data_IF_452360178422
#
_entry.id   IF_452360178422
#
_cell.length_a   1.000
_cell.length_b   1.000
_cell.length_c   1.000
_cell.angle_alpha   90.00
_cell.angle_beta   90.00
_cell.angle_gamma   90.00
#
_symmetry.space_group_name_H-M   'P 1'
#
loop_
_entity.id
_entity.type
_entity.pdbx_description
1 polymer ?
#
# COMPACT_ATOMS: atom_id res chain seq x y z
N UNK A 1 -45.09 10.55 -1.62
CA UNK A 1 -44.12 10.45 -2.43
C UNK A 1 -43.12 11.00 -2.03
N UNK A 2 -42.21 10.16 -1.59
CA UNK A 2 -40.41 10.85 -1.64
C UNK A 2 -40.10 11.13 -2.81
N UNK A 3 -39.38 12.27 -3.53
CA UNK A 3 -38.17 12.71 -4.24
C UNK A 3 -36.94 12.83 -3.45
N UNK A 4 -36.37 11.85 -4.13
CA UNK A 4 -34.71 12.25 -3.19
C UNK A 4 -33.93 11.99 -4.90
N UNK A 5 -33.14 13.39 -4.25
CA UNK A 5 -32.12 13.41 -5.61
C UNK A 5 -31.36 12.73 -5.25
N UNK A 6 -29.75 12.07 -5.94
CA UNK A 6 -29.03 11.04 -6.17
C UNK A 6 -27.77 11.05 -5.17
N UNK A 7 -27.90 12.64 -4.55
CA UNK A 7 -26.73 12.43 -3.53
C UNK A 7 -27.43 11.82 -2.24
N UNK A 8 -28.71 12.33 -1.86
CA UNK A 8 -30.11 11.76 -0.62
C UNK A 8 -30.07 10.31 -1.04
N UNK A 9 -30.17 10.10 -2.28
CA UNK A 9 -30.33 8.50 -2.66
C UNK A 9 -29.04 7.95 -2.38
N UNK A 10 -28.11 8.19 -2.47
CA UNK A 10 -26.86 7.45 -1.72
C UNK A 10 -26.06 7.55 -0.26
N UNK A 11 -26.90 8.57 0.01
CA UNK A 11 -26.78 8.90 1.47
C UNK A 11 -27.41 7.53 2.27
N UNK A 12 -28.86 7.43 2.02
CA UNK A 12 -29.79 6.86 2.69
C UNK A 12 -29.59 5.23 2.11
N UNK A 13 -28.83 5.27 1.11
CA UNK A 13 -29.37 3.51 0.56
C UNK A 13 -28.17 3.34 -0.31
N UNK A 14 -27.36 4.22 -0.58
CA UNK A 14 -25.97 3.07 -0.94
C UNK A 14 -25.37 2.73 -0.28
N UNK A 15 -24.40 1.94 -1.22
CA UNK A 15 -23.43 0.68 -0.16
C UNK A 15 -22.26 1.38 0.26
N UNK A 16 -22.06 1.68 1.59
CA UNK A 16 -20.35 1.95 2.50
C UNK A 16 -19.90 0.87 2.34
N UNK A 17 -18.59 1.42 1.81
CA UNK A 17 -17.27 0.10 2.29
C UNK A 17 -16.63 0.73 3.67
N UNK A 18 -15.45 0.02 3.90
CA UNK A 18 -14.51 0.36 4.97
C UNK A 18 -13.05 0.62 4.60
N UNK A 19 -12.52 2.27 4.93
CA UNK A 19 -11.21 2.44 4.68
C UNK A 19 -10.35 1.13 5.24
N UNK A 20 -9.43 0.76 4.40
CA UNK A 20 -8.62 -0.13 4.53
C UNK A 20 -7.45 0.07 5.55
N UNK A 21 -7.38 1.50 5.40
CA UNK A 21 -6.39 2.22 6.24
C UNK A 21 -6.47 2.54 8.10
N UNK A 22 -7.61 3.27 7.65
CA UNK A 22 -8.08 3.29 9.18
C UNK A 22 -9.76 2.67 9.75
N UNK A 23 -9.82 1.66 9.02
CA UNK A 23 -11.07 0.84 9.34
C UNK A 23 -12.43 1.07 9.98
N UNK A 24 -12.74 2.59 9.30
CA UNK A 24 -14.03 3.44 9.63
C UNK A 24 -15.02 3.46 8.41
N UNK A 25 -15.84 3.55 8.40
CA UNK A 25 -17.04 3.43 7.33
C UNK A 25 -16.86 4.39 6.25
N UNK A 26 -16.85 4.30 5.06
CA UNK A 26 -16.97 5.12 4.16
C UNK A 26 -18.17 5.44 3.79
N UNK A 27 -18.84 6.91 3.62
CA UNK A 27 -20.42 6.99 2.99
C UNK A 27 -20.20 6.64 1.89
N UNK A 28 -21.41 6.36 0.97
CA UNK A 28 -21.18 5.82 0.09
C UNK A 28 -21.12 7.02 -1.34
N UNK A 29 -21.48 8.31 -1.02
CA UNK A 29 -21.30 9.92 -1.60
C UNK A 29 -19.45 9.78 -1.54
N UNK A 30 -19.04 9.66 -0.57
CA UNK A 30 -17.88 10.29 -0.42
C UNK A 30 -16.49 9.89 -1.72
N UNK A 31 -15.80 10.44 -2.30
CA UNK A 31 -14.46 10.38 -3.05
C UNK A 31 -13.40 9.25 -2.59
N UNK A 32 -13.37 8.38 -2.97
CA UNK A 32 -12.29 7.24 -2.35
C UNK A 32 -11.05 7.07 -3.87
N UNK A 33 -10.17 6.53 -2.88
CA UNK A 33 -8.85 5.93 -3.67
C UNK A 33 -9.19 4.59 -3.74
N UNK A 34 -8.97 4.01 -4.63
CA UNK A 34 -9.42 2.51 -4.61
C UNK A 34 -7.46 2.06 -5.50
N UNK A 35 -7.11 0.88 -4.60
CA UNK A 35 -6.08 0.18 -4.76
C UNK A 35 -6.02 -1.22 -4.26
N UNK A 36 -6.09 -2.48 -5.60
CA UNK A 36 -6.76 -3.58 -5.89
C UNK A 36 -7.90 -3.42 -5.36
N UNK A 37 -8.03 -4.60 -4.08
CA UNK A 37 -9.79 -5.04 -3.87
C UNK A 37 -9.62 -3.95 -2.45
N UNK A 38 -8.65 -2.89 -2.07
CA UNK A 38 -9.11 -2.31 -0.82
C UNK A 38 -9.48 -0.85 -1.91
N UNK A 39 -10.53 -0.38 -0.49
CA UNK A 39 -10.89 1.37 -0.20
C UNK A 39 -10.17 2.40 0.31
N UNK A 40 -9.80 2.99 0.30
CA UNK A 40 -9.56 4.37 0.94
C UNK A 40 -10.06 5.82 0.72
N UNK A 41 -10.52 6.19 2.00
CA UNK A 41 -10.26 8.04 2.25
C UNK A 41 -9.00 8.38 1.65
N UNK A 42 -9.65 9.78 0.68
CA UNK A 42 -8.47 10.34 0.18
C UNK A 42 -7.44 10.90 1.49
N UNK A 43 -7.70 11.45 2.25
CA UNK A 43 -6.97 11.39 3.72
C UNK A 43 -5.77 10.51 4.35
N UNK A 44 -6.57 9.28 3.98
CA UNK A 44 -6.30 7.93 4.50
C UNK A 44 -5.25 7.29 3.45
N UNK A 45 -4.92 7.97 1.78
CA UNK A 45 -4.08 7.08 0.92
C UNK A 45 -2.95 8.18 1.11
N UNK A 46 -2.06 7.51 2.03
CA UNK A 46 -0.53 7.70 1.97
C UNK A 46 0.34 6.53 2.46
N UNK A 47 1.36 6.90 2.43
CA UNK A 47 2.47 6.10 3.04
C UNK A 47 2.29 5.05 4.52
N UNK A 48 1.94 4.40 4.86
CA UNK A 48 2.14 3.65 6.71
C UNK A 48 3.16 3.33 7.14
N UNK A 49 3.93 3.79 6.84
CA UNK A 49 5.67 3.92 7.39
C UNK A 49 5.84 5.33 7.34
N UNK A 50 6.01 6.01 6.83
CA UNK A 50 6.22 7.89 6.79
C UNK A 50 5.04 8.84 6.47
N UNK A 51 3.94 7.71 6.48
CA UNK A 51 3.12 8.95 6.77
C UNK A 51 2.74 10.26 5.85
N UNK A 52 3.93 9.97 4.61
CA UNK A 52 3.67 11.00 3.48
C UNK A 52 2.78 10.18 2.33
N UNK A 53 1.79 11.97 2.03
CA UNK A 53 0.68 12.03 1.40
C UNK A 53 1.49 11.75 0.07
N UNK A 54 0.88 10.79 -1.10
CA UNK A 54 1.29 10.92 -2.75
C UNK A 54 0.87 11.85 -3.54
N UNK A 55 1.13 12.29 -4.28
CA UNK A 55 0.62 13.07 -4.94
C UNK A 55 0.70 12.59 -6.69
N UNK A 56 -0.45 13.25 -7.18
CA UNK A 56 -0.33 12.68 -8.83
C UNK A 56 1.19 12.42 -9.46
N UNK A 57 1.29 10.94 -10.12
CA UNK A 57 2.41 10.68 -11.01
C UNK A 57 2.98 9.66 -9.42
N UNK A 58 3.19 9.26 -8.48
CA UNK A 58 4.18 9.14 -7.73
C UNK A 58 3.13 7.57 -7.63
N UNK A 59 4.59 6.62 -6.94
CA UNK A 59 4.56 4.88 -7.41
C UNK A 59 4.47 4.76 -5.73
N UNK A 60 3.31 3.69 -5.68
CA UNK A 60 2.84 3.17 -4.72
C UNK A 60 3.33 1.86 -4.56
N UNK A 61 3.28 1.20 -3.21
CA UNK A 61 3.28 -0.34 -3.56
C UNK A 61 2.36 -0.72 -2.15
N UNK A 62 1.73 -2.56 -2.42
CA UNK A 62 0.75 -2.94 -1.37
C UNK A 62 1.92 -3.81 -0.83
N UNK A 63 2.12 -4.08 0.60
CA UNK A 63 2.57 -5.04 0.83
C UNK A 63 1.76 -5.29 2.26
N UNK A 64 1.28 -6.68 2.04
CA UNK A 64 0.68 -7.30 3.33
C UNK A 64 -0.85 -6.85 3.78
N UNK A 65 -1.39 -5.67 2.82
CA UNK A 65 -2.56 -4.93 2.43
C UNK A 65 -2.22 -3.48 3.46
N UNK A 66 -0.82 -3.30 3.34
CA UNK A 66 -0.57 -1.63 4.15
C UNK A 66 0.38 -1.14 2.57
N UNK A 67 -0.22 0.14 2.37
CA UNK A 67 0.46 1.15 1.40
C UNK A 67 1.86 1.77 1.67
N UNK A 68 2.89 1.32 1.02
CA UNK A 68 3.96 1.81 1.33
C UNK A 68 4.17 2.71 -0.34
N UNK A 69 5.09 3.98 0.16
CA UNK A 69 5.83 4.88 -0.78
C UNK A 69 7.01 3.55 -1.35
N UNK A 70 7.76 4.21 -2.99
CA UNK A 70 8.79 3.39 -3.37
C UNK A 70 9.85 3.33 -2.21
N UNK A 71 10.54 4.35 -1.63
CA UNK A 71 11.68 4.41 -0.74
C UNK A 71 11.26 3.83 0.18
N UNK A 72 10.34 3.64 1.12
CA UNK A 72 9.95 2.71 2.43
C UNK A 72 9.99 1.09 1.57
N UNK A 73 9.28 0.63 0.71
CA UNK A 73 9.07 -0.38 0.07
C UNK A 73 10.78 -1.33 -0.43
N UNK A 74 11.44 -0.17 -0.90
CA UNK A 74 12.76 -0.89 -1.53
C UNK A 74 13.87 -0.59 0.13
N UNK A 75 13.58 -0.15 0.82
CA UNK A 75 14.51 -0.37 1.90
C UNK A 75 13.86 -1.24 2.59
N UNK A 76 12.69 -1.98 2.79
CA UNK A 76 12.16 -3.24 3.42
C UNK A 76 13.08 -4.50 2.74
N UNK A 77 12.75 -4.07 1.72
CA UNK A 77 13.63 -5.29 0.71
C UNK A 77 14.72 -5.33 0.84
N UNK A 78 15.66 -4.18 1.19
CA UNK A 78 16.82 -4.59 1.43
C UNK A 78 17.61 -5.24 2.82
N UNK A 79 16.49 -4.55 3.46
CA UNK A 79 16.57 -5.20 5.28
C UNK A 79 16.18 -6.79 5.17
N UNK A 80 14.94 -6.87 4.66
CA UNK A 80 14.74 -8.73 4.43
C UNK A 80 15.66 -9.21 3.72
N UNK A 81 16.31 -9.08 2.98
CA UNK A 81 17.58 -9.55 2.08
C UNK A 81 18.90 -9.95 2.57
N UNK A 82 19.37 -8.64 3.87
CA UNK A 82 20.42 -8.60 4.38
C UNK A 82 20.44 -9.33 5.90
N UNK A 83 19.39 -9.61 6.21
CA UNK A 83 18.89 -10.34 7.48
C UNK A 83 19.91 -11.95 7.14
N UNK A 84 20.79 -12.34 7.98
CA UNK A 84 21.25 -14.09 8.14
C UNK A 84 20.36 -14.72 8.56
N UNK A 85 20.20 -15.94 7.75
CA UNK A 85 19.55 -17.13 8.32
C UNK A 85 20.90 -17.71 9.02
N UNK A 86 20.62 -17.61 10.37
CA UNK A 86 21.36 -18.23 11.47
C UNK A 86 21.46 -19.69 11.11
N UNK A 87 22.64 -20.15 10.74
CA UNK A 87 22.77 -21.91 10.20
C UNK A 87 24.16 -21.58 11.08
N UNK A 88 24.17 -22.51 12.21
CA UNK A 88 25.41 -23.08 12.91
C UNK A 88 26.02 -23.63 11.98
N UNK A 89 27.53 -23.46 11.82
CA UNK A 89 28.13 -23.51 10.75
C UNK A 89 29.32 -22.68 10.22
N UNK A 90 30.53 -22.46 11.23
CA UNK A 90 31.76 -22.35 10.71
C UNK A 90 32.32 -21.34 9.93
N UNK A 91 32.93 -20.42 10.01
CA UNK A 91 34.26 -19.23 9.37
C UNK A 91 34.56 -19.98 8.15
N UNK A 92 34.88 -18.62 7.19
CA UNK A 92 35.07 -18.56 6.32
C UNK A 92 34.48 -18.84 4.80
N UNK A 93 33.77 -17.75 4.59
CA UNK A 93 33.91 -17.49 2.96
C UNK A 93 32.90 -16.33 3.19
N UNK A 94 34.02 -14.65 3.80
CA UNK A 94 33.85 -13.37 3.47
C UNK A 94 34.39 -12.84 1.63
N UNK A 95 33.29 -13.61 0.66
CA UNK A 95 32.86 -12.93 -0.40
C UNK A 95 32.45 -13.83 -1.50
N UNK A 96 30.87 -13.00 -2.05
CA UNK A 96 29.88 -13.56 -2.62
C UNK A 96 28.52 -13.60 -1.99
N UNK A 97 27.96 -12.65 -1.59
CA UNK A 97 26.51 -12.68 -1.70
C UNK A 97 25.79 -11.53 -2.18
N UNK A 98 27.20 -10.86 -2.97
CA UNK A 98 26.50 -9.02 -3.34
C UNK A 98 25.71 -9.49 -5.07
N UNK A 99 25.87 -10.47 -5.63
CA UNK A 99 25.81 -11.08 -6.76
C UNK A 99 23.99 -11.51 -6.99
N UNK A 100 23.24 -11.95 -5.77
CA UNK A 100 22.02 -12.53 -5.81
C UNK A 100 20.84 -11.76 -5.04
N UNK A 101 21.24 -10.57 -4.55
CA UNK A 101 20.23 -9.58 -4.10
C UNK A 101 19.93 -9.07 -6.27
N UNK A 102 20.11 -9.12 -6.50
CA UNK A 102 19.29 -8.51 -8.15
C UNK A 102 18.04 -9.44 -8.61
N UNK A 103 17.75 -10.73 -7.57
CA UNK A 103 16.64 -11.48 -8.17
C UNK A 103 15.30 -11.61 -7.16
N UNK A 104 15.47 -10.71 -6.46
CA UNK A 104 14.16 -10.08 -5.94
C UNK A 104 13.66 -8.78 -6.81
N UNK A 105 13.45 -9.65 -8.03
CA UNK A 105 12.13 -8.22 -8.72
C UNK A 105 11.19 -7.47 -8.57
N UNK A 106 11.22 -6.03 -7.73
CA UNK A 106 10.55 -5.49 -7.34
C UNK A 106 9.06 -5.91 -8.09
N UNK A 107 8.04 -6.05 -7.28
CA UNK A 107 6.92 -6.51 -7.71
C UNK A 107 6.63 -5.07 -8.37
N UNK A 108 5.76 -4.71 -9.58
CA UNK A 108 5.77 -3.70 -10.62
C UNK A 108 4.89 -2.93 -9.58
N UNK A 109 5.36 -1.42 -9.58
CA UNK A 109 4.10 -0.35 -8.68
C UNK A 109 2.62 -0.87 -9.13
N UNK A 110 1.80 -1.07 -7.81
CA UNK A 110 0.60 -1.09 -8.19
C UNK A 110 -0.17 -0.32 -9.14
N UNK A 111 -0.03 0.85 -9.17
CA UNK A 111 -0.59 1.75 -10.03
C UNK A 111 0.32 3.40 -9.58
N UNK A 112 0.31 3.96 -11.11
CA UNK A 112 0.34 5.73 -10.54
C UNK A 112 -0.83 6.50 -10.25
N UNK A 113 -0.66 7.07 -9.48
CA UNK A 113 -1.68 8.43 -8.82
C UNK A 113 -2.41 8.96 -10.09
N UNK A 114 -3.41 8.94 -10.70
CA UNK A 114 -3.73 9.91 -12.18
C UNK A 114 -4.78 10.59 -11.59
#
# INVERSE_FOLDING_TARGET
HLILCKRDYLRMFGTSGNCAACCKAIPAFEMVMRAKSNVYHLDCFACQQCHQRFCVGDRFYLNDNKILCEYDYEERLVVAASMPSNNNGSTQHIQRRVSDIHQVRPPSPLASIF
#
